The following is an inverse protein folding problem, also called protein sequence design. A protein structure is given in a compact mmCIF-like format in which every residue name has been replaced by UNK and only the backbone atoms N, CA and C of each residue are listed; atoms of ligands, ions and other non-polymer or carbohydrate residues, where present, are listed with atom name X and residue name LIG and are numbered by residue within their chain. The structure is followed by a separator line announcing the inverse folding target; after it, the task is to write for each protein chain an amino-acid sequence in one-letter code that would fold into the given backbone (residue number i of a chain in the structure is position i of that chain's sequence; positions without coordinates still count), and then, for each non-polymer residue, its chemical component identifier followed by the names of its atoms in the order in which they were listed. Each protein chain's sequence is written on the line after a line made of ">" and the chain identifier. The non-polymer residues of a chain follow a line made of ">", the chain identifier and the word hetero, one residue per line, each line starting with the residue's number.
data_IF_908549840932
#
_entry.id   IF_908549840932
#
_cell.length_a   1.000
_cell.length_b   1.000
_cell.length_c   1.000
_cell.angle_alpha   90.00
_cell.angle_beta   90.00
_cell.angle_gamma   90.00
#
_symmetry.space_group_name_H-M   'P 1'
#
loop_
_entity.id
_entity.type
_entity.pdbx_description
1 polymer ?
#
# COMPACT_ATOMS: atom_id res chain seq x y z
N UNK A 1 -13.40 1.87 9.03
CA UNK A 1 -13.40 3.42 10.01
C UNK A 1 -11.71 4.60 8.97
N UNK A 2 -12.01 4.39 8.07
CA UNK A 2 -10.59 4.48 6.94
C UNK A 2 -10.22 5.98 6.93
N UNK A 3 -11.00 6.72 7.19
CA UNK A 3 -10.51 8.59 6.75
C UNK A 3 -10.31 8.62 7.39
N UNK A 4 -10.28 8.43 8.96
CA UNK A 4 -9.91 9.11 10.31
C UNK A 4 -8.43 9.17 10.57
N UNK A 5 -7.43 8.07 10.22
CA UNK A 5 -6.23 8.20 10.04
C UNK A 5 -5.08 8.88 9.25
N UNK A 6 -6.04 9.68 8.06
CA UNK A 6 -5.80 10.88 7.21
C UNK A 6 -5.27 12.36 8.26
N UNK A 7 -6.56 12.33 9.12
CA UNK A 7 -6.58 13.58 10.11
C UNK A 7 -5.20 13.50 11.03
N UNK A 8 -4.86 12.16 11.35
CA UNK A 8 -3.53 11.72 12.18
C UNK A 8 -2.02 12.30 11.39
N UNK A 9 -1.95 12.05 10.08
CA UNK A 9 -0.96 12.11 9.50
C UNK A 9 -0.33 13.28 9.58
N UNK A 10 -1.26 14.29 8.87
CA UNK A 10 -0.69 15.95 9.62
C UNK A 10 -0.16 16.40 10.45
N UNK A 11 -0.83 15.51 11.81
CA UNK A 11 -0.16 15.81 13.23
C UNK A 11 1.08 15.23 13.39
N UNK A 12 1.35 13.92 13.24
CA UNK A 12 2.59 12.82 13.39
C UNK A 12 3.49 13.85 13.02
N UNK A 13 3.28 14.07 11.10
CA UNK A 13 4.37 14.61 10.28
C UNK A 13 4.66 15.89 10.48
N UNK A 14 3.95 16.76 11.07
CA UNK A 14 3.95 18.06 11.90
C UNK A 14 5.16 18.22 13.06
N UNK A 15 4.77 16.98 14.27
CA UNK A 15 6.31 16.74 15.02
C UNK A 15 6.96 16.34 14.62
N UNK A 16 7.48 15.43 13.46
CA UNK A 16 8.18 14.42 12.96
C UNK A 16 9.65 15.09 12.64
N UNK A 17 9.46 16.93 12.10
CA UNK A 17 10.08 17.58 11.47
C UNK A 17 10.78 16.99 10.14
N UNK A 18 11.55 18.18 10.44
CA UNK A 18 12.53 17.98 8.84
C UNK A 18 13.94 16.76 9.16
N UNK A 19 13.45 15.95 10.27
CA UNK A 19 14.63 14.96 10.66
C UNK A 19 14.91 13.73 10.09
N UNK A 20 13.51 13.41 9.12
CA UNK A 20 13.74 11.93 8.13
C UNK A 20 13.53 12.82 6.66
N UNK A 21 14.14 11.95 6.18
CA UNK A 21 14.35 12.19 4.69
C UNK A 21 13.17 11.46 3.52
N UNK A 22 12.67 10.41 4.07
CA UNK A 22 11.79 9.39 4.06
C UNK A 22 10.88 8.95 5.01
N UNK A 23 9.94 8.69 4.24
CA UNK A 23 8.37 8.32 5.61
C UNK A 23 7.67 7.23 4.60
N UNK A 24 7.48 6.45 5.36
CA UNK A 24 6.70 4.92 4.60
C UNK A 24 5.39 4.94 5.77
N UNK A 25 3.82 5.53 5.19
CA UNK A 25 2.93 4.76 5.86
C UNK A 25 2.80 3.20 5.07
N UNK A 26 2.31 2.40 6.41
CA UNK A 26 1.92 1.09 5.64
C UNK A 26 0.54 0.45 6.94
N UNK A 27 -0.71 -0.01 6.23
CA UNK A 27 -1.37 -0.57 6.99
C UNK A 27 -1.26 -2.15 6.76
N UNK A 28 -0.68 -2.42 8.16
CA UNK A 28 0.36 -3.62 9.56
C UNK A 28 -1.12 -4.64 9.25
N UNK A 29 -2.58 -4.45 9.17
CA UNK A 29 -3.37 -5.52 9.36
C UNK A 29 -3.62 -6.05 7.87
N UNK A 30 -2.97 -5.24 6.48
CA UNK A 30 -2.81 -5.64 5.43
C UNK A 30 -1.72 -5.89 4.77
N UNK A 31 -0.66 -5.25 5.21
CA UNK A 31 0.86 -5.32 4.69
C UNK A 31 2.10 -6.18 5.55
N UNK A 32 2.66 -6.91 4.99
CA UNK A 32 3.82 -7.59 6.24
C UNK A 32 5.28 -6.49 5.04
N UNK A 33 5.85 -6.11 6.26
CA UNK A 33 7.48 -6.05 5.49
C UNK A 33 8.41 -6.78 5.89
N UNK A 34 9.36 -7.38 5.03
CA UNK A 34 9.88 -8.45 5.05
C UNK A 34 11.64 -7.67 4.36
N UNK A 35 11.56 -6.77 4.06
CA UNK A 35 12.84 -6.10 3.91
C UNK A 35 13.37 -4.62 4.29
N UNK A 36 13.88 -3.62 3.09
CA UNK A 36 14.07 -2.88 3.22
C UNK A 36 13.03 -1.67 2.58
N UNK A 37 12.01 -1.44 2.83
CA UNK A 37 10.79 -1.01 2.15
C UNK A 37 11.22 0.45 1.45
N UNK A 38 11.80 1.70 2.47
CA UNK A 38 12.91 2.78 1.73
C UNK A 38 13.56 2.68 0.81
N UNK A 39 14.27 1.51 0.46
CA UNK A 39 15.17 1.39 0.06
C UNK A 39 14.86 1.81 -2.46
N UNK A 40 13.97 1.82 -2.24
CA UNK A 40 13.28 2.06 -3.62
C UNK A 40 12.95 3.94 -3.52
N UNK A 41 12.80 4.52 -2.55
CA UNK A 41 12.90 5.94 -2.29
C UNK A 41 13.87 6.61 -2.19
N UNK A 42 15.02 6.05 -1.54
CA UNK A 42 16.48 6.33 -0.60
C UNK A 42 17.00 7.42 -1.36
N UNK A 43 16.83 7.24 -2.99
CA UNK A 43 17.64 8.14 -3.87
C UNK A 43 16.79 9.51 -4.81
N UNK A 44 15.34 9.04 -4.21
CA UNK A 44 14.27 10.07 -4.55
C UNK A 44 14.40 11.34 -4.22
N UNK A 45 13.67 12.31 -4.82
CA UNK A 45 13.47 14.07 -3.97
C UNK A 45 12.78 14.14 -3.25
N UNK A 46 12.90 15.10 -2.35
CA UNK A 46 11.80 14.97 -0.55
C UNK A 46 10.16 15.13 -1.26
N UNK A 47 10.02 15.78 -2.90
CA UNK A 47 8.89 16.13 -2.69
C UNK A 47 7.88 14.84 -3.54
N UNK A 48 8.91 13.47 -3.90
CA UNK A 48 8.41 12.24 -4.48
C UNK A 48 7.36 11.91 -3.45
N UNK A 49 6.64 10.88 -3.88
CA UNK A 49 5.83 10.26 -3.76
C UNK A 49 5.57 9.20 -4.40
N UNK A 50 5.83 7.54 -4.09
CA UNK A 50 5.51 6.31 -4.62
C UNK A 50 4.07 5.83 -4.06
N UNK A 51 3.67 5.11 -4.96
CA UNK A 51 1.93 4.39 -4.92
C UNK A 51 2.00 3.66 -5.75
N UNK A 52 1.57 2.46 -4.91
CA UNK A 52 1.63 0.85 -5.70
C UNK A 52 0.19 0.74 -5.87
N UNK A 53 0.19 0.41 -7.42
CA UNK A 53 -1.12 0.34 -8.17
C UNK A 53 -1.74 -1.51 -7.72
N UNK A 54 -3.22 -1.12 -7.66
CA UNK A 54 -3.61 -2.34 -7.65
C UNK A 54 -3.97 -2.35 -8.89
N UNK A 55 -3.53 -3.83 -9.53
CA UNK A 55 -4.12 -4.63 -10.48
C UNK A 55 -4.91 -5.46 -10.11
N UNK A 56 -5.59 -5.14 -9.82
CA UNK A 56 -7.49 -6.06 -9.51
C UNK A 56 -7.92 -6.47 -10.98
N UNK A 57 -7.60 -7.41 -11.10
CA UNK A 57 -8.60 -7.73 -12.62
C UNK A 57 -10.10 -7.68 -11.15
N UNK A 58 -10.92 -7.08 -11.88
CA UNK A 58 -12.24 -6.71 -11.16
C UNK A 58 -13.14 -8.77 -11.61
N UNK A 59 -12.58 -9.31 -10.89
CA UNK A 59 -13.35 -10.41 -10.54
C UNK A 59 -15.02 -10.03 -9.68
N UNK A 60 -16.11 -9.82 -10.61
CA UNK A 60 -16.97 -9.58 -10.23
C UNK A 60 -17.70 -10.96 -9.32
N UNK A 61 -17.59 -11.08 -8.74
CA UNK A 61 -18.29 -12.30 -7.80
C UNK A 61 -19.92 -11.32 -7.28
N UNK A 62 -20.58 -11.29 -8.50
CA UNK A 62 -22.61 -12.02 -7.91
C UNK A 62 -23.03 -11.44 -9.56
N UNK A 63 -23.68 -12.20 -10.05
CA UNK A 63 -25.15 -11.66 -10.41
C UNK A 63 -25.04 -11.71 -12.00
N UNK A 64 -25.76 -12.51 -12.64
CA UNK A 64 -25.90 -12.18 -14.29
C UNK A 64 -26.36 -10.48 -14.59
N UNK A 65 -25.94 -9.96 -15.78
CA UNK A 65 -27.22 -9.42 -16.65
C UNK A 65 -26.75 -9.07 -18.22
N UNK A 66 -26.97 -9.72 -19.46
CA UNK A 66 -25.93 -9.02 -20.49
C UNK A 66 -26.61 -7.29 -20.73
N UNK A 67 -25.48 -6.73 -21.34
CA UNK A 67 -25.20 -5.79 -23.00
C UNK A 67 -23.97 -5.24 -22.82
N UNK A 68 -23.76 -5.65 -24.21
CA UNK A 68 -22.96 -4.72 -24.93
C UNK A 68 -21.49 -3.44 -24.78
N UNK A 69 -21.05 -3.78 -25.19
CA UNK A 69 -19.43 -2.42 -26.22
C UNK A 69 -19.48 -1.74 -25.28
N UNK A 70 -18.62 -1.45 -23.99
CA UNK A 70 -17.28 -0.61 -23.94
C UNK A 70 -16.19 -1.46 -23.56
N UNK A 71 -15.16 -1.17 -24.08
CA UNK A 71 -13.75 -1.48 -23.85
C UNK A 71 -13.51 -0.75 -22.63
N UNK A 72 -13.88 -0.71 -21.46
CA UNK A 72 -14.15 -0.31 -20.56
C UNK A 72 -12.84 -0.32 -19.74
N UNK A 73 -11.77 1.18 -19.94
CA UNK A 73 -10.54 1.32 -19.83
C UNK A 73 -10.07 0.22 -18.35
N UNK A 74 -8.64 -0.73 -18.68
CA UNK A 74 -8.28 -1.14 -17.11
C UNK A 74 -7.75 0.05 -16.62
N UNK A 75 -8.80 0.48 -15.54
CA UNK A 75 -8.32 1.76 -14.05
C UNK A 75 -7.28 1.14 -13.43
N UNK A 76 -5.98 1.87 -13.96
CA UNK A 76 -4.83 1.60 -12.89
C UNK A 76 -5.68 2.42 -11.57
N UNK A 77 -6.19 1.61 -10.39
CA UNK A 77 -6.25 2.33 -8.98
C UNK A 77 -5.22 1.92 -8.39
N UNK A 78 -4.81 2.79 -7.57
CA UNK A 78 -3.98 3.45 -6.56
C UNK A 78 -4.38 2.98 -5.04
N UNK A 79 -3.82 1.82 -4.07
CA UNK A 79 -3.39 1.42 -2.89
C UNK A 79 -3.73 2.68 -1.90
N UNK A 80 -3.92 2.94 -1.21
CA UNK A 80 -3.95 3.70 -0.22
C UNK A 80 -3.02 3.06 1.10
N UNK A 81 -2.91 1.85 1.41
CA UNK A 81 -2.80 1.31 2.35
C UNK A 81 -0.95 1.05 2.68
N UNK A 82 -0.13 1.64 1.15
CA UNK A 82 0.87 1.84 1.33
C UNK A 82 1.47 3.23 0.51
N UNK A 83 1.98 3.87 1.52
CA UNK A 83 2.46 5.46 0.74
C UNK A 83 4.00 5.51 1.07
N UNK A 84 4.63 5.36 0.37
CA UNK A 84 6.34 6.21 0.56
C UNK A 84 7.01 7.26 -0.65
N UNK A 85 7.93 7.75 0.25
CA UNK A 85 8.20 8.89 -0.61
C UNK A 85 9.14 10.06 0.28
N UNK A 86 9.52 11.22 -0.02
CA UNK A 86 10.01 12.07 0.58
C UNK A 86 9.02 12.76 1.28
N UNK A 87 9.85 12.95 2.49
CA UNK A 87 9.04 13.70 4.12
C UNK A 87 8.30 14.94 3.48
N UNK A 88 8.74 15.59 2.42
CA UNK A 88 7.55 17.05 2.40
C UNK A 88 6.84 16.18 0.93
N UNK A 89 6.61 15.11 0.13
CA UNK A 89 5.90 14.57 -0.82
C UNK A 89 4.99 13.93 0.28
N UNK A 90 5.38 13.27 1.07
CA UNK A 90 3.97 12.75 1.54
C UNK A 90 2.88 13.34 2.93
N UNK A 91 3.85 14.33 3.35
CA UNK A 91 3.18 15.53 4.22
C UNK A 91 1.79 15.95 2.86
N UNK A 92 2.53 16.62 2.17
CA UNK A 92 1.75 17.62 0.98
C UNK A 92 0.55 16.70 0.67
N UNK A 93 0.88 15.12 0.55
CA UNK A 93 -0.17 14.21 -0.04
C UNK A 93 -1.18 13.95 1.28
N UNK A 94 -0.99 14.05 2.57
CA UNK A 94 -1.74 13.92 3.61
C UNK A 94 -2.44 15.09 3.77
N UNK A 95 -1.99 16.77 3.58
CA UNK A 95 -2.74 17.64 3.78
C UNK A 95 -3.67 17.53 2.79
N UNK A 96 -3.26 17.16 1.87
CA UNK A 96 -4.17 16.94 0.43
C UNK A 96 -5.46 16.36 0.39
N UNK A 97 -5.27 14.93 1.05
CA UNK A 97 -6.26 14.23 1.48
C UNK A 97 -7.33 14.42 2.81
N UNK A 98 -6.45 15.36 3.66
CA UNK A 98 -7.19 15.88 4.62
C UNK A 98 -8.03 16.82 4.21
N UNK A 99 -8.03 17.75 3.39
CA UNK A 99 -8.54 18.26 2.76
C UNK A 99 -9.78 18.03 1.77
N UNK A 100 -9.53 17.49 1.40
CA UNK A 100 -10.49 16.16 0.08
C UNK A 100 -11.97 15.69 0.95
N UNK A 101 -11.43 15.19 2.21
CA UNK A 101 -11.99 14.50 2.86
C UNK A 101 -13.05 15.78 3.72
N UNK A 102 -12.50 16.56 4.19
CA UNK A 102 -13.05 17.82 4.91
C UNK A 102 -14.37 18.51 3.84
N UNK A 103 -13.67 18.47 2.33
CA UNK A 103 -14.53 19.41 1.50
C UNK A 103 -15.71 18.27 1.45
N UNK A 104 -15.56 16.46 0.92
CA UNK A 104 -16.73 15.83 0.86
C UNK A 104 -17.17 15.69 2.13
N UNK A 105 -17.13 15.88 3.11
CA UNK A 105 -18.15 15.92 4.11
C UNK A 105 -18.78 16.93 4.39
N UNK A 106 -18.58 18.14 3.91
CA UNK A 106 -19.13 19.48 3.45
C UNK A 106 -20.19 19.81 2.25
N UNK A 107 -19.86 18.92 1.16
CA UNK A 107 -20.98 18.42 0.54
C UNK A 107 -22.04 17.68 0.73
N UNK A 108 -23.19 18.11 1.81
CA UNK A 108 -23.82 17.59 1.90
C UNK A 108 -25.28 16.96 0.84
N UNK A 109 -25.44 17.11 -0.33
CA UNK A 109 -25.99 16.74 -0.97
C UNK A 109 -25.63 15.14 -1.68
N UNK A 110 -24.78 14.17 -1.47
CA UNK A 110 -24.28 13.25 -2.31
C UNK A 110 -25.28 12.11 -1.01
N UNK A 111 -26.14 11.12 -1.83
CA UNK A 111 -26.51 10.34 -0.94
C UNK A 111 -25.82 8.63 -1.20
N UNK A 112 -24.03 9.31 -1.38
CA UNK A 112 -23.22 7.49 -1.35
C UNK A 112 -22.21 8.21 -0.13
N UNK A 113 -22.40 6.83 0.58
CA UNK A 113 -20.99 6.41 1.25
C UNK A 113 -19.84 7.32 0.48
N UNK A 114 -18.79 7.96 1.43
CA UNK A 114 -17.48 8.55 0.80
C UNK A 114 -16.44 7.19 1.22
N UNK A 115 -15.92 6.67 0.35
CA UNK A 115 -14.71 5.99 0.07
C UNK A 115 -13.38 6.53 0.45
N UNK A 116 -12.62 5.63 1.37
CA UNK A 116 -11.19 6.24 0.97
C UNK A 116 -10.19 5.58 -0.33
N UNK A 117 -10.88 4.85 -0.56
CA UNK A 117 -10.04 4.42 -1.83
C UNK A 117 -10.60 5.47 -2.82
N UNK A 118 -11.84 5.85 -3.26
CA UNK A 118 -12.31 6.83 -3.86
C UNK A 118 -11.84 8.10 -3.99
N UNK A 119 -11.71 8.44 -2.69
CA UNK A 119 -11.19 9.83 -2.82
C UNK A 119 -9.68 10.35 -2.75
N UNK A 120 -9.01 8.88 -2.66
CA UNK A 120 -7.91 8.70 -3.08
C UNK A 120 -7.17 8.80 -4.10
N UNK A 121 -7.97 7.87 -4.96
CA UNK A 121 -7.72 7.63 -7.01
C UNK A 121 -8.21 8.79 -7.48
N UNK A 122 -9.21 9.28 -6.46
CA UNK A 122 -9.83 10.95 -7.37
C UNK A 122 -8.63 12.33 -7.13
N UNK A 123 -8.24 12.07 -5.70
CA UNK A 123 -7.03 12.68 -5.61
C UNK A 123 -5.98 12.59 -6.41
N UNK A 124 -5.29 11.33 -6.62
CA UNK A 124 -4.20 11.07 -6.96
C UNK A 124 -4.18 11.58 -8.67
N UNK A 125 -5.43 11.56 -9.30
CA UNK A 125 -5.88 12.18 -10.43
C UNK A 125 -5.93 13.55 -10.73
N UNK A 126 -5.30 13.98 -9.54
CA UNK A 126 -6.06 16.09 -9.63
C UNK A 126 -4.62 16.05 -9.96
N UNK A 127 -3.97 16.87 -10.87
CA UNK A 127 -2.62 17.22 -10.58
C UNK A 127 -2.48 18.45 -10.21
N UNK A 128 -4.09 19.39 -10.24
CA UNK A 128 -3.66 20.89 -9.79
C UNK A 128 -3.73 20.86 -8.19
N UNK A 129 -4.14 19.65 -7.60
CA UNK A 129 -3.83 19.80 -5.98
C UNK A 129 -2.57 19.01 -5.53
N UNK A 130 -1.94 18.49 -6.34
CA UNK A 130 -0.88 18.01 -5.90
C UNK A 130 0.58 18.87 -7.30
N UNK A 131 0.27 19.65 -7.16
CA UNK A 131 1.27 20.70 -8.00
C UNK A 131 2.48 20.61 -7.67
N UNK A 132 2.63 20.05 -6.57
CA UNK A 132 3.99 20.31 -5.58
C UNK A 132 4.41 18.83 -5.32
N UNK A 133 4.17 17.38 -5.50
CA UNK A 133 4.47 16.32 -5.46
C UNK A 133 4.10 15.75 -6.56
N UNK A 134 5.33 15.32 -6.51
CA UNK A 134 5.92 14.10 -7.84
C UNK A 134 5.61 12.83 -7.28
N UNK A 135 4.34 12.46 -8.00
CA UNK A 135 3.60 11.28 -7.61
C UNK A 135 4.46 10.07 -8.25
N UNK A 136 4.80 9.81 -8.38
CA UNK A 136 5.05 8.02 -8.99
C UNK A 136 4.61 6.64 -8.78
N UNK A 137 3.83 6.18 -9.95
CA UNK A 137 2.48 5.23 -9.78
C UNK A 137 3.59 3.81 -10.22
N UNK A 138 3.97 2.78 -8.92
CA UNK A 138 4.76 2.04 -9.67
C UNK A 138 3.39 0.60 -10.46
N UNK A 139 3.53 0.11 -11.62
CA UNK A 139 2.62 -1.24 -11.65
C UNK A 139 3.32 -2.43 -11.40
N UNK A 140 3.60 -2.76 -10.28
CA UNK A 140 4.21 -3.77 -10.01
C UNK A 140 2.99 -4.35 -8.54
N UNK A 141 3.31 -5.29 -8.91
CA UNK A 141 1.56 -5.82 -8.27
C UNK A 141 2.71 -6.53 -6.39
N UNK A 142 2.07 -5.97 -5.60
CA UNK A 142 2.59 -6.53 -4.43
C UNK A 142 1.62 -8.19 -4.69
N UNK A 143 2.91 -9.07 -4.20
CA UNK A 143 2.92 -10.63 -4.27
C UNK A 143 2.00 -10.82 -3.21
N UNK A 144 0.51 -11.39 -3.02
CA UNK A 144 -0.06 -11.85 -2.13
C UNK A 144 0.47 -13.27 -1.18
N UNK A 145 0.41 -13.46 0.33
CA UNK A 145 0.91 -14.45 0.96
C UNK A 145 0.34 -15.55 0.41
N UNK A 146 -0.81 -15.75 -0.17
CA UNK A 146 -2.03 -17.29 -0.24
C UNK A 146 -0.81 -17.51 -1.49
N UNK A 147 -0.23 -16.38 -2.47
CA UNK A 147 0.60 -17.27 -4.22
C UNK A 147 1.77 -17.36 -3.27
N UNK A 148 2.42 -17.27 -2.15
CA UNK A 148 3.58 -17.53 -1.89
C UNK A 148 3.51 -19.18 -1.14
N UNK A 149 2.33 -18.97 -0.73
CA UNK A 149 2.44 -20.77 0.26
C UNK A 149 2.11 -21.71 -0.21
N UNK A 150 2.17 -21.91 -2.10
CA UNK A 150 1.74 -23.08 -3.08
C UNK A 150 2.72 -23.86 -2.94
N UNK A 151 3.49 -25.03 -2.47
CA UNK A 151 4.58 -25.90 -2.71
C UNK A 151 4.15 -26.96 -1.51
N UNK A 152 3.92 -28.18 -2.02
CA UNK A 152 4.32 -29.45 -1.30
C UNK A 152 5.39 -29.61 -0.32
N UNK A 153 5.10 -29.80 0.57
CA UNK A 153 6.37 -29.99 1.61
C UNK A 153 7.30 -31.00 1.13
N UNK A 154 7.51 -31.28 0.17
CA UNK A 154 8.36 -32.53 -1.08
C UNK A 154 9.20 -31.55 -1.89
N UNK A 155 8.58 -30.44 -2.48
CA UNK A 155 9.59 -29.71 -3.16
C UNK A 155 10.38 -28.54 -2.73
N UNK A 156 11.89 -28.74 -1.97
CA UNK A 156 12.71 -27.70 -2.14
C UNK A 156 12.89 -26.11 -2.66
N UNK A 157 11.73 -25.95 -3.33
CA UNK A 157 11.52 -24.19 -3.03
C UNK A 157 11.00 -23.41 -2.10
N UNK A 158 12.02 -23.46 -1.38
CA UNK A 158 12.64 -22.32 -0.48
C UNK A 158 12.84 -21.16 -1.46
N UNK A 159 12.54 -19.95 -0.98
CA UNK A 159 13.28 -18.58 -1.20
C UNK A 159 11.92 -17.90 -2.51
N UNK A 160 10.86 -17.84 -2.28
CA UNK A 160 10.20 -16.78 -2.79
C UNK A 160 10.50 -15.60 -2.27
N UNK A 161 10.08 -15.44 -0.75
CA UNK A 161 9.82 -14.37 -0.12
C UNK A 161 10.92 -12.89 0.25
N UNK A 162 11.85 -13.93 0.68
CA UNK A 162 13.49 -12.98 0.43
C UNK A 162 13.23 -11.44 -0.94
N UNK A 163 13.09 -11.99 -2.36
CA UNK A 163 13.39 -11.34 -3.03
C UNK A 163 11.62 -10.38 -3.21
N UNK A 164 11.18 -10.03 -2.08
CA UNK A 164 10.03 -8.81 -2.08
C UNK A 164 10.26 -7.93 -0.52
N UNK A 165 9.73 -7.39 -0.82
CA UNK A 165 10.06 -6.37 -0.02
C UNK A 165 9.08 -6.18 0.98
N UNK A 166 7.59 -6.19 0.63
CA UNK A 166 6.63 -6.40 0.99
C UNK A 166 5.54 -7.29 0.18
N UNK A 167 5.05 -7.46 1.19
CA UNK A 167 3.88 -8.86 0.84
C UNK A 167 2.65 -8.44 1.41
N UNK A 168 1.54 -8.48 0.90
CA UNK A 168 -0.35 -8.41 0.99
C UNK A 168 0.06 -10.05 1.93
N UNK A 169 -0.82 -9.74 3.58
CA UNK A 169 -0.62 -10.75 4.14
C UNK A 169 -1.88 -11.71 4.28
N UNK A 170 -3.06 -10.53 3.31
CA UNK A 170 -4.03 -11.81 3.40
C UNK A 170 -5.23 -11.72 4.62
N UNK A 171 -6.04 -12.59 4.79
CA UNK A 171 -6.80 -12.96 5.97
C UNK A 171 -6.66 -14.10 7.07
N UNK A 172 -5.52 -14.37 6.79
CA UNK A 172 -4.96 -15.69 6.92
C UNK A 172 -3.84 -15.25 8.51
N UNK A 173 -4.29 -15.40 9.77
CA UNK A 173 -3.28 -15.06 10.44
C UNK A 173 -2.33 -16.37 10.55
N UNK A 174 -2.82 -17.63 10.61
CA UNK A 174 -2.24 -18.79 11.11
C UNK A 174 -1.15 -18.91 9.99
N UNK A 175 -1.20 -18.80 8.51
CA UNK A 175 -0.07 -19.06 7.59
C UNK A 175 1.19 -18.01 8.06
N UNK A 176 0.82 -16.60 8.53
CA UNK A 176 1.82 -15.27 8.35
C UNK A 176 2.62 -16.15 8.99
N UNK A 177 2.57 -16.53 10.75
CA UNK A 177 3.72 -16.60 11.51
C UNK A 177 4.43 -18.14 11.13
N UNK A 178 4.01 -19.20 10.41
CA UNK A 178 5.03 -20.06 9.94
C UNK A 178 5.70 -19.84 8.52
N UNK A 179 5.14 -18.61 7.81
CA UNK A 179 6.06 -18.59 6.90
C UNK A 179 6.89 -17.26 7.24
N UNK A 180 6.99 -16.64 7.68
CA UNK A 180 7.93 -15.73 8.61
C UNK A 180 9.05 -15.95 9.26
N UNK A 181 8.97 -17.34 10.43
CA UNK A 181 9.42 -18.44 11.19
C UNK A 181 10.44 -19.00 9.75
N UNK A 182 9.82 -19.70 8.57
CA UNK A 182 10.74 -20.12 7.88
C UNK A 182 11.44 -19.22 7.23
N UNK A 183 11.19 -17.87 7.07
CA UNK A 183 12.12 -16.97 6.13
C UNK A 183 13.28 -16.68 7.06
N UNK A 184 12.87 -16.77 8.44
CA UNK A 184 13.76 -16.24 9.47
C UNK A 184 14.73 -16.99 9.42
N UNK A 185 14.25 -19.14 9.68
CA UNK A 185 15.41 -19.59 9.63
C UNK A 185 16.06 -20.14 8.39
N UNK A 186 15.63 -19.53 7.57
CA UNK A 186 16.58 -19.40 6.17
C UNK A 186 17.83 -18.33 6.16
N UNK A 187 17.46 -17.62 6.96
CA UNK A 187 18.42 -16.78 7.52
C UNK A 187 19.81 -16.90 7.67
N UNK A 188 21.32 -17.16 7.19
CA UNK A 188 22.13 -17.83 8.19
C UNK A 188 22.31 -16.74 9.73
N UNK A 189 21.96 -15.23 9.78
CA UNK A 189 22.23 -14.07 10.67
C UNK A 189 21.37 -14.32 11.34
N UNK A 190 19.98 -14.23 10.89
CA UNK A 190 18.92 -14.31 11.94
C UNK A 190 18.35 -15.18 12.49
N UNK A 191 18.83 -16.44 12.22
CA UNK A 191 18.53 -18.01 12.69
C UNK A 191 19.12 -18.47 14.04
N UNK A 192 20.55 -17.64 13.76
CA UNK A 192 20.92 -17.84 15.45
C UNK A 192 20.81 -16.97 16.51
N UNK A 193 19.81 -16.68 16.49
CA UNK A 193 19.17 -15.43 17.58
C UNK A 193 17.80 -16.47 17.85
N UNK A 194 17.27 -16.92 17.02
CA UNK A 194 15.85 -18.34 17.41
C UNK A 194 15.89 -19.34 17.74
N UNK A 195 15.86 -19.94 18.78
CA UNK A 195 16.07 -21.33 19.19
C UNK A 195 15.16 -22.10 18.25
N UNK A 196 13.90 -21.87 17.91
CA UNK A 196 13.20 -22.84 17.55
C UNK A 196 13.16 -22.84 15.90
N UNK A 197 14.54 -22.34 15.12
CA UNK A 197 15.70 -22.60 14.24
C UNK A 197 16.75 -23.24 14.14
#
# INVERSE_FOLDING_TARGET
>A
MNLRRWACYPMLLGRVRRNFKHILFVDVKEMLIVGDPLGRVRNQSPESVHLTSNIHALSTKHGKKKSDKTQSTRQKSVNPAIIMGGARGVRRLSNAMLTEIARAAMQHKKKNSVTELGLFNQLVRNEFILTNVKLMTSAEPIPELSSLGGSNPKSGSSLAISNYTLIRAGNSNLAVNAILMKHICSSALDSTVYSDC
#
